data_IF_940684379668
#
_entry.id   IF_940684379668
#
_cell.length_a   1.000
_cell.length_b   1.000
_cell.length_c   1.000
_cell.angle_alpha   90.00
_cell.angle_beta   90.00
_cell.angle_gamma   90.00
#
_symmetry.space_group_name_H-M   'P 1'
#
loop_
_entity.id
_entity.type
_entity.pdbx_description
1 polymer ?
#
# COMPACT_ATOMS: atom_id res chain seq x y z
N UNK A 1 13.32 29.19 19.46
CA UNK A 1 13.34 28.33 20.96
C UNK A 1 13.24 28.83 22.26
N UNK A 2 13.30 28.74 23.18
CA UNK A 2 12.91 28.67 24.66
C UNK A 2 14.15 29.87 25.00
N UNK A 3 15.04 30.12 24.10
CA UNK A 3 16.55 31.02 24.55
C UNK A 3 15.90 32.24 23.40
N UNK A 4 14.85 31.85 22.69
CA UNK A 4 14.97 33.38 21.68
C UNK A 4 15.61 33.29 20.80
N UNK A 5 15.83 32.27 20.41
CA UNK A 5 16.80 32.28 19.13
C UNK A 5 15.93 31.89 17.66
N UNK A 6 16.03 32.37 16.73
CA UNK A 6 14.97 31.64 15.35
C UNK A 6 15.53 30.83 15.26
N UNK A 7 14.57 29.30 15.17
CA UNK A 7 15.36 28.11 14.66
C UNK A 7 14.06 27.64 13.10
N UNK A 8 15.61 27.40 12.35
CA UNK A 8 14.41 26.61 11.59
C UNK A 8 13.62 25.36 11.97
N UNK A 9 12.16 24.95 12.02
CA UNK A 9 11.83 23.84 11.87
C UNK A 9 11.17 23.17 10.97
N UNK A 10 11.60 21.73 10.73
CA UNK A 10 10.80 21.40 9.57
C UNK A 10 9.30 20.09 9.92
N UNK A 11 8.61 20.01 9.48
CA UNK A 11 7.37 19.77 9.77
C UNK A 11 6.61 18.77 8.38
N UNK A 12 7.00 17.87 9.15
CA UNK A 12 6.40 16.17 7.90
C UNK A 12 4.90 16.66 7.69
N UNK A 13 4.50 16.21 6.48
CA UNK A 13 2.91 16.18 6.42
C UNK A 13 3.46 14.67 4.91
N UNK A 14 1.68 14.03 5.10
CA UNK A 14 1.80 13.53 4.11
C UNK A 14 1.60 13.98 2.71
N UNK A 15 1.68 12.74 1.85
CA UNK A 15 2.29 13.20 0.59
C UNK A 15 0.66 14.28 0.05
N UNK A 16 0.97 14.97 -1.10
CA UNK A 16 0.60 15.65 -1.75
C UNK A 16 -1.03 15.26 -1.80
N UNK A 17 -1.74 14.01 -2.46
CA UNK A 17 -2.75 13.46 -2.47
C UNK A 17 -3.56 13.30 -1.75
N UNK A 18 -2.88 12.68 -0.73
CA UNK A 18 -3.55 12.36 0.83
C UNK A 18 -3.85 13.74 1.78
N UNK A 19 -3.58 15.31 1.10
CA UNK A 19 -3.66 15.99 1.69
C UNK A 19 -4.79 16.58 0.92
N UNK A 20 -4.96 16.50 -0.36
CA UNK A 20 -6.08 17.23 -0.84
C UNK A 20 -7.37 16.54 -0.53
N UNK A 21 -7.65 15.09 -0.20
CA UNK A 21 -8.59 14.75 0.39
C UNK A 21 -8.81 15.17 1.79
N UNK A 22 -8.17 16.02 2.31
CA UNK A 22 -8.31 16.22 3.72
C UNK A 22 -8.17 18.00 3.64
N UNK A 23 -8.67 18.21 2.51
CA UNK A 23 -9.04 19.70 2.18
C UNK A 23 -7.90 20.64 2.18
N UNK A 24 -6.79 19.92 2.18
CA UNK A 24 -5.66 20.99 1.86
C UNK A 24 -5.80 21.15 0.10
N UNK A 25 -4.59 22.39 0.16
CA UNK A 25 -4.64 22.38 -1.33
C UNK A 25 -3.51 23.61 -1.80
N UNK A 26 -3.02 23.16 -2.56
CA UNK A 26 -1.80 24.29 -3.01
C UNK A 26 -1.67 25.57 -2.17
N UNK A 27 -2.97 26.38 -2.12
CA UNK A 27 -3.17 27.76 -1.71
C UNK A 27 -2.99 27.55 0.00
N UNK A 28 -3.34 26.32 1.03
CA UNK A 28 -3.39 26.28 2.00
C UNK A 28 -2.55 26.90 3.05
N UNK A 29 -1.25 27.08 2.44
CA UNK A 29 -0.11 27.74 3.01
C UNK A 29 0.87 28.65 2.10
N UNK A 30 1.08 30.21 2.75
CA UNK A 30 1.99 30.56 2.15
C UNK A 30 3.01 31.18 2.52
N UNK A 31 4.00 31.97 1.80
CA UNK A 31 4.95 32.10 2.84
C UNK A 31 4.83 33.31 3.54
N UNK A 32 5.35 33.17 4.75
CA UNK A 32 4.83 34.49 5.79
C UNK A 32 3.53 34.34 6.33
N UNK A 33 2.82 33.14 6.23
CA UNK A 33 1.62 32.77 7.08
C UNK A 33 1.96 32.42 8.77
N UNK A 34 1.55 33.20 9.31
CA UNK A 34 1.94 32.71 10.80
C UNK A 34 0.78 31.39 11.44
N UNK A 35 1.52 30.24 12.11
CA UNK A 35 0.68 29.43 11.93
C UNK A 35 1.22 28.80 13.53
N UNK A 36 -0.01 28.11 14.21
CA UNK A 36 -0.04 27.40 15.47
C UNK A 36 -0.42 25.76 15.37
N UNK A 37 0.68 25.20 15.24
CA UNK A 37 0.61 23.21 15.15
C UNK A 37 1.17 22.80 16.26
N UNK A 38 0.29 21.16 16.10
CA UNK A 38 0.62 20.17 16.72
C UNK A 38 0.62 18.81 16.18
N UNK A 39 1.89 18.21 16.77
CA UNK A 39 2.16 16.84 15.81
C UNK A 39 3.60 16.13 16.98
N UNK A 40 3.74 15.17 16.40
CA UNK A 40 4.94 14.32 17.24
C UNK A 40 6.29 14.60 16.74
N UNK A 41 7.34 15.06 18.08
CA UNK A 41 8.72 15.92 18.14
C UNK A 41 9.40 14.57 17.52
N UNK A 42 10.32 15.07 17.35
CA UNK A 42 11.34 13.61 16.90
C UNK A 42 12.15 13.26 18.64
N UNK A 43 12.29 11.91 18.77
CA UNK A 43 13.03 11.52 19.93
C UNK A 43 14.39 12.45 20.56
N UNK A 44 15.47 13.09 19.49
CA UNK A 44 16.10 13.50 19.65
C UNK A 44 15.88 15.55 19.39
N UNK A 45 15.69 15.98 20.77
CA UNK A 45 15.37 17.58 20.53
C UNK A 45 16.05 18.50 20.28
N UNK A 46 17.45 17.85 19.54
CA UNK A 46 18.37 19.07 18.93
C UNK A 46 18.09 19.05 17.38
N UNK A 47 17.12 17.88 17.01
CA UNK A 47 16.02 18.19 15.84
C UNK A 47 14.81 18.91 15.87
N UNK A 48 15.12 19.85 15.43
CA UNK A 48 13.86 20.66 15.18
C UNK A 48 12.76 19.83 13.96
N UNK A 49 12.02 19.11 14.31
CA UNK A 49 11.77 18.36 13.30
C UNK A 49 10.48 17.89 14.00
N UNK A 50 9.25 17.93 13.41
CA UNK A 50 7.51 17.26 14.31
C UNK A 50 6.83 16.45 12.89
N UNK A 51 6.68 15.55 13.05
CA UNK A 51 5.01 15.49 12.12
C UNK A 51 3.99 16.25 12.59
N UNK A 52 3.12 16.28 11.56
CA UNK A 52 2.37 17.16 11.85
C UNK A 52 1.08 16.14 11.99
N UNK A 53 0.08 17.18 13.24
CA UNK A 53 -1.24 16.33 13.82
C UNK A 53 -2.30 17.01 13.05
N UNK A 54 -1.97 18.92 13.26
CA UNK A 54 -2.68 19.68 12.38
C UNK A 54 -2.10 21.29 12.61
N UNK A 55 -2.51 22.00 11.89
CA UNK A 55 -2.29 23.39 12.23
C UNK A 55 -3.23 24.28 12.02
N UNK A 56 -3.05 25.76 12.38
CA UNK A 56 -4.43 27.12 12.81
C UNK A 56 -3.62 28.36 11.87
N UNK A 57 -4.09 28.82 11.02
CA UNK A 57 -3.53 29.96 10.89
C UNK A 57 -4.08 31.10 11.67
N UNK A 58 -3.84 32.49 11.94
CA UNK A 58 -3.73 33.90 12.19
C UNK A 58 -5.09 34.14 12.35
N UNK A 59 -5.65 33.64 10.87
CA UNK A 59 -7.43 33.79 10.78
C UNK A 59 -8.03 32.65 11.21
N UNK A 60 -7.62 32.14 11.72
CA UNK A 60 -8.49 30.79 12.27
C UNK A 60 -9.30 29.67 11.82
N UNK A 61 -8.53 29.56 10.22
CA UNK A 61 -8.54 28.18 9.53
C UNK A 61 -7.52 27.35 9.91
N UNK A 62 -8.02 26.04 10.59
CA UNK A 62 -7.59 25.10 11.02
C UNK A 62 -7.48 24.19 9.98
N UNK A 63 -6.73 23.43 9.75
CA UNK A 63 -6.09 22.10 9.27
C UNK A 63 -5.52 20.73 9.74
N UNK A 64 -6.08 19.63 9.15
CA UNK A 64 -5.89 18.55 9.83
C UNK A 64 -5.25 17.81 9.52
N UNK A 65 -4.50 16.89 9.74
CA UNK A 65 -3.95 15.44 8.49
C UNK A 65 -4.74 14.27 8.94
N UNK A 66 -5.77 14.79 10.53
CA UNK A 66 -6.20 13.51 10.55
C UNK A 66 -7.40 13.94 9.73
N UNK A 67 -8.02 12.56 8.65
CA UNK A 67 -9.26 12.83 8.26
C UNK A 67 -10.32 13.22 8.93
N UNK A 68 -11.12 14.01 8.48
CA UNK A 68 -11.84 14.59 9.48
C UNK A 68 -13.11 12.69 9.71
N UNK A 69 -13.81 12.48 10.67
CA UNK A 69 -14.34 11.50 10.99
C UNK A 69 -15.27 11.85 9.65
N UNK A 70 -15.36 11.60 8.66
CA UNK A 70 -16.32 10.97 7.31
C UNK A 70 -16.90 9.50 8.16
N UNK A 71 -18.11 9.54 8.02
CA UNK A 71 -19.32 8.52 8.13
C UNK A 71 -18.41 7.38 6.85
N UNK A 72 -17.80 6.72 7.87
CA UNK A 72 -16.62 5.27 7.73
C UNK A 72 -17.93 5.10 7.11
N UNK A 73 -18.26 4.34 5.46
CA UNK A 73 -19.63 3.91 5.20
C UNK A 73 -18.90 2.63 5.05
N UNK A 74 -19.41 1.83 5.88
CA UNK A 74 -19.15 -0.14 5.61
C UNK A 74 -19.10 -0.30 4.19
N UNK A 75 -18.31 -1.51 4.10
CA UNK A 75 -18.71 -1.77 2.59
C UNK A 75 -19.43 -3.30 2.23
N UNK A 76 -19.90 -3.56 1.55
CA UNK A 76 -20.64 -4.75 0.96
C UNK A 76 -20.23 -5.59 -0.13
N UNK A 77 -19.09 -5.03 -0.70
CA UNK A 77 -18.57 -5.34 -1.73
C UNK A 77 -17.20 -5.28 -2.00
N UNK A 78 -16.55 -5.19 -1.22
CA UNK A 78 -15.08 -4.77 -1.45
C UNK A 78 -14.83 -3.34 -1.42
N UNK A 79 -15.91 -2.94 -2.29
CA UNK A 79 -15.51 -1.03 -2.91
C UNK A 79 -15.16 -0.20 -1.61
N UNK A 80 -14.48 0.54 -1.76
CA UNK A 80 -13.87 1.99 -1.31
C UNK A 80 -12.32 1.88 -1.26
N UNK A 81 -11.99 2.73 -0.51
CA UNK A 81 -10.61 2.82 0.15
C UNK A 81 -10.59 2.28 1.29
N UNK A 82 -8.87 1.67 1.30
CA UNK A 82 -8.58 0.89 2.49
C UNK A 82 -7.41 1.39 2.44
N UNK A 83 -6.79 1.49 3.60
CA UNK A 83 -5.23 1.55 4.46
C UNK A 83 -5.02 0.28 5.31
N UNK A 84 -3.60 0.30 5.43
CA UNK A 84 -2.52 -0.42 6.05
C UNK A 84 -3.69 -0.63 7.71
N UNK A 85 -3.81 -1.49 7.91
CA UNK A 85 -4.42 -1.94 9.44
C UNK A 85 -3.20 -1.96 10.22
N UNK A 86 -3.20 -1.09 11.16
CA UNK A 86 -2.08 -1.13 12.51
C UNK A 86 -1.73 -2.21 13.32
N UNK A 87 -2.96 -3.35 13.43
CA UNK A 87 -2.29 -4.93 14.35
C UNK A 87 -1.35 -5.53 13.13
N UNK A 88 -1.18 -5.07 11.70
CA UNK A 88 -0.09 -5.96 11.15
C UNK A 88 0.73 -5.67 10.83
N UNK A 89 1.83 -6.69 11.72
CA UNK A 89 3.43 -5.90 12.18
C UNK A 89 3.74 -5.17 10.59
N UNK A 90 4.51 -4.56 11.09
CA UNK A 90 5.46 -3.59 9.58
C UNK A 90 6.55 -5.38 9.35
N UNK A 91 6.80 -6.19 8.98
CA UNK A 91 7.70 -6.80 8.25
C UNK A 91 8.03 -6.68 7.28
N UNK A 92 9.33 -5.84 6.84
CA UNK A 92 9.84 -5.46 5.64
C UNK A 92 11.02 -6.31 5.03
N UNK A 93 10.93 -7.34 5.51
CA UNK A 93 11.67 -8.58 4.69
C UNK A 93 11.33 -9.70 5.20
N UNK A 94 11.52 -10.82 3.64
CA UNK A 94 10.74 -12.27 4.01
C UNK A 94 10.80 -13.27 5.72
N UNK A 95 10.41 -13.58 6.03
CA UNK A 95 10.69 -14.92 6.80
C UNK A 95 11.69 -15.40 6.80
N UNK A 96 12.46 -15.87 8.07
CA UNK A 96 13.80 -16.98 7.73
C UNK A 96 13.25 -18.43 7.22
N UNK A 97 12.05 -18.60 7.67
CA UNK A 97 11.58 -19.89 7.43
C UNK A 97 10.58 -20.36 6.24
N UNK A 98 10.82 -19.39 4.99
CA UNK A 98 10.85 -18.77 3.90
C UNK A 98 11.09 -20.34 3.13
N UNK A 99 9.91 -21.39 1.96
CA UNK A 99 11.31 -22.39 1.45
C UNK A 99 11.55 -21.80 -0.03
N UNK A 100 12.73 -20.89 0.43
CA UNK A 100 13.39 -20.46 -0.70
C UNK A 100 14.46 -21.72 -1.71
N UNK A 101 14.32 -21.29 -2.44
CA UNK A 101 15.32 -22.11 -3.66
C UNK A 101 16.80 -21.32 -3.43
N UNK A 102 17.67 -22.02 -3.95
CA UNK A 102 19.26 -21.56 -3.79
C UNK A 102 19.59 -20.23 -4.34
N UNK A 103 18.59 -19.82 -5.18
CA UNK A 103 18.63 -18.79 -6.11
C UNK A 103 18.08 -17.49 -5.48
N UNK A 104 17.29 -17.70 -4.74
CA UNK A 104 16.54 -16.84 -3.75
C UNK A 104 17.44 -16.59 -2.26
N UNK A 105 17.89 -17.13 -2.06
CA UNK A 105 18.93 -17.25 -0.59
C UNK A 105 20.29 -16.40 -1.65
N UNK A 106 20.85 -16.33 -2.54
CA UNK A 106 21.94 -15.71 -2.60
C UNK A 106 21.45 -14.34 -3.02
N UNK A 107 20.22 -14.46 -3.33
CA UNK A 107 19.50 -12.97 -3.57
C UNK A 107 19.72 -12.04 -2.32
N UNK A 108 18.65 -12.65 -1.44
CA UNK A 108 18.68 -12.21 -0.23
C UNK A 108 20.10 -12.06 0.43
N UNK A 109 21.36 -12.71 0.79
CA UNK A 109 22.16 -12.48 0.82
C UNK A 109 22.95 -11.42 0.70
N UNK A 110 22.50 -11.15 -1.14
CA UNK A 110 23.34 -10.20 -1.51
C UNK A 110 22.30 -8.82 -1.33
N UNK A 111 21.50 -9.40 -0.82
CA UNK A 111 20.48 -7.52 -0.04
C UNK A 111 21.04 -6.39 0.52
N UNK A 112 20.41 -5.21 -1.04
CA UNK A 112 20.80 -3.96 -1.00
C UNK A 112 19.76 -3.49 -0.80
N UNK A 113 19.24 -2.73 0.53
CA UNK A 113 17.85 -1.58 0.95
C UNK A 113 18.07 -0.18 0.14
N UNK A 114 19.21 -0.18 -0.30
CA UNK A 114 19.22 1.05 -1.50
C UNK A 114 18.95 1.09 -2.80
N UNK A 115 18.80 -0.31 -3.34
CA UNK A 115 18.35 -0.81 -4.74
C UNK A 115 17.31 -0.77 -4.77
N UNK A 116 16.47 -0.42 -3.40
CA UNK A 116 14.61 -1.14 -4.05
C UNK A 116 14.33 -0.07 -5.78
N UNK A 117 13.51 -1.29 -6.30
CA UNK A 117 12.78 -0.91 -7.74
C UNK A 117 12.18 0.67 -7.07
N UNK A 118 11.66 0.85 -6.30
CA UNK A 118 10.94 1.73 -5.90
C UNK A 118 11.39 3.33 -5.68
N UNK A 119 12.73 3.26 -5.83
CA UNK A 119 13.39 4.71 -5.74
C UNK A 119 13.16 4.56 -7.20
N UNK A 120 13.73 4.05 -8.19
CA UNK A 120 13.61 4.63 -9.13
C UNK A 120 11.70 4.28 -9.89
N UNK A 121 10.98 4.34 -9.07
CA UNK A 121 9.78 5.16 -9.22
C UNK A 121 8.80 3.48 -10.45
N UNK A 122 9.44 2.28 -9.93
CA UNK A 122 9.32 1.29 -10.80
C UNK A 122 7.93 0.66 -9.79
N UNK A 123 6.70 0.46 -10.01
CA UNK A 123 5.82 0.55 -9.33
C UNK A 123 5.83 -1.52 -9.62
N UNK A 124 5.75 -2.34 -8.26
CA UNK A 124 5.63 -3.73 -8.59
C UNK A 124 4.34 -4.38 -8.81
N UNK A 125 4.44 -5.34 -8.96
CA UNK A 125 2.74 -5.89 -8.91
C UNK A 125 2.87 -6.70 -7.62
N UNK A 126 1.55 -7.16 -7.48
CA UNK A 126 0.88 -7.77 -6.57
C UNK A 126 2.00 -9.41 -6.15
N UNK A 127 2.20 -10.06 -4.96
CA UNK A 127 1.63 -9.64 -3.83
C UNK A 127 2.31 -7.73 -3.54
N UNK A 128 3.71 -7.83 -3.63
CA UNK A 128 3.87 -6.42 -3.26
C UNK A 128 3.50 -5.60 -3.30
N UNK A 129 2.56 -4.76 -4.37
CA UNK A 129 2.03 -3.95 -4.48
C UNK A 129 1.17 -3.98 -2.90
N UNK A 130 0.38 -4.77 -2.58
CA UNK A 130 -0.73 -4.87 -1.61
C UNK A 130 -0.06 -5.24 0.01
N UNK A 131 0.74 -5.18 -0.20
CA UNK A 131 1.78 -5.40 1.24
C UNK A 131 2.47 -4.16 1.48
N UNK A 132 2.47 -3.17 0.57
CA UNK A 132 3.47 -1.69 0.75
C UNK A 132 2.47 -1.15 1.80
N UNK A 133 2.72 0.02 2.54
CA UNK A 133 2.04 0.64 3.99
C UNK A 133 1.68 2.07 2.61
N UNK A 134 0.86 1.56 1.32
CA UNK A 134 -0.35 2.44 0.46
C UNK A 134 -1.16 1.98 0.68
N UNK A 135 -2.18 2.79 0.82
CA UNK A 135 -3.80 3.03 0.26
C UNK A 135 -4.21 2.18 -1.08
N UNK A 136 -5.22 1.48 -1.01
CA UNK A 136 -5.44 1.32 -2.03
C UNK A 136 -7.19 1.74 -2.26
N UNK A 137 -7.43 1.69 -3.61
CA UNK A 137 -9.37 1.90 -3.72
C UNK A 137 -9.23 0.60 -4.59
N UNK A 138 -10.37 0.16 -4.29
CA UNK A 138 -11.17 -0.75 -4.72
C UNK A 138 -11.97 -0.63 -5.27
N UNK A 139 -12.87 -0.51 -6.49
CA UNK A 139 -13.95 -0.16 -7.54
C UNK A 139 -14.39 -1.45 -8.46
N UNK A 140 -15.66 -1.54 -7.90
CA UNK A 140 -16.65 -2.30 -8.60
C UNK A 140 -17.41 -1.93 -10.00
N UNK A 141 -16.91 -2.39 -10.85
CA UNK A 141 -17.04 -1.49 -12.35
C UNK A 141 -18.37 -1.99 -12.59
N UNK A 142 -18.86 -1.95 -13.82
CA UNK A 142 -20.45 -2.03 -14.14
C UNK A 142 -20.54 -2.76 -15.44
N UNK A 143 -18.93 -2.82 -15.88
CA UNK A 143 -18.87 -4.15 -17.05
C UNK A 143 -17.90 -5.54 -16.20
N UNK A 144 -18.63 -5.99 -15.14
CA UNK A 144 -18.06 -7.28 -14.48
C UNK A 144 -16.91 -7.45 -14.19
N UNK A 145 -16.14 -6.04 -13.95
CA UNK A 145 -14.69 -6.46 -13.75
C UNK A 145 -14.64 -5.37 -12.08
N UNK A 146 -13.75 -5.70 -11.22
CA UNK A 146 -13.12 -4.65 -10.85
C UNK A 146 -11.64 -4.26 -10.66
N UNK A 147 -11.62 -2.66 -10.41
CA UNK A 147 -10.17 -2.21 -10.66
C UNK A 147 -9.61 -2.11 -9.03
N UNK A 148 -8.13 -2.10 -8.69
CA UNK A 148 -7.53 -2.21 -7.67
C UNK A 148 -6.53 -1.22 -7.99
N UNK A 149 -6.99 0.36 -7.47
CA UNK A 149 -5.80 1.35 -7.59
C UNK A 149 -4.89 1.61 -6.58
N UNK A 150 -3.43 1.28 -6.39
CA UNK A 150 -2.80 1.82 -5.55
C UNK A 150 -2.43 3.09 -5.17
N UNK A 151 -2.51 4.22 -4.18
CA UNK A 151 -1.67 4.89 -4.05
C UNK A 151 -0.39 5.80 -4.63
N UNK A 152 -0.12 6.58 -5.00
CA UNK A 152 1.19 6.77 -5.95
C UNK A 152 1.40 5.85 -6.86
N UNK A 153 0.97 5.14 -7.50
CA UNK A 153 0.73 4.37 -8.93
C UNK A 153 -0.46 4.13 -10.05
N UNK A 154 0.39 4.56 -11.06
CA UNK A 154 -0.18 4.73 -12.15
C UNK A 154 -0.98 3.70 -13.11
N UNK A 155 -0.74 2.16 -12.61
CA UNK A 155 -1.23 1.57 -13.12
C UNK A 155 -1.77 0.50 -12.50
N UNK A 156 -3.13 0.95 -12.88
CA UNK A 156 -4.35 0.20 -12.34
C UNK A 156 -4.72 -1.48 -12.32
N UNK A 157 -4.77 -2.27 -11.58
CA UNK A 157 -4.97 -3.52 -11.45
C UNK A 157 -6.38 -4.19 -11.83
N UNK A 158 -6.50 -4.42 -12.73
CA UNK A 158 -7.95 -5.14 -13.42
C UNK A 158 -8.16 -6.53 -13.13
N UNK A 159 -9.61 -6.59 -12.39
CA UNK A 159 -9.66 -7.97 -12.23
C UNK A 159 -11.01 -8.23 -12.90
N UNK A 160 -10.84 -9.46 -13.28
CA UNK A 160 -12.27 -10.50 -14.40
C UNK A 160 -12.95 -11.08 -13.58
N UNK A 161 -14.41 -11.11 -14.08
CA UNK A 161 -15.81 -12.01 -13.10
C UNK A 161 -15.39 -12.59 -13.96
N UNK A 162 -14.97 -12.88 -14.73
CA UNK A 162 -15.04 -13.72 -16.18
C UNK A 162 -14.03 -14.50 -16.24
N UNK A 163 -13.98 -15.79 -15.39
CA UNK A 163 -12.87 -17.18 -15.80
C UNK A 163 -12.39 -17.33 -16.86
N UNK A 164 -13.56 -17.21 -18.18
CA UNK A 164 -12.82 -17.49 -19.82
C UNK A 164 -12.03 -16.62 -19.97
N UNK A 165 -12.18 -15.38 -19.38
CA UNK A 165 -11.52 -14.03 -20.44
C UNK A 165 -9.84 -14.13 -20.19
N UNK A 166 -9.41 -14.75 -21.45
CA UNK A 166 -8.00 -14.81 -22.21
C UNK A 166 -7.07 -13.49 -21.65
N UNK A 167 -5.91 -13.78 -21.35
CA UNK A 167 -5.25 -13.13 -21.03
C UNK A 167 -4.36 -12.77 -21.99
N UNK A 168 -3.88 -11.13 -21.96
CA UNK A 168 -3.32 -10.02 -22.88
C UNK A 168 -1.55 -10.83 -22.59
N UNK A 169 -1.20 -9.21 -22.65
CA UNK A 169 0.42 -9.12 -22.90
C UNK A 169 1.00 -9.51 -21.59
N UNK A 170 2.03 -10.08 -21.09
CA UNK A 170 2.25 -10.36 -19.93
C UNK A 170 2.61 -9.01 -19.41
N UNK A 171 2.72 -8.43 -17.87
CA UNK A 171 2.93 -7.37 -17.47
C UNK A 171 2.72 -7.74 -16.06
N UNK A 172 3.69 -6.60 -15.12
CA UNK A 172 3.97 -6.63 -13.41
C UNK A 172 2.10 -6.98 -12.97
N UNK A 173 1.47 -6.74 -13.27
CA UNK A 173 0.08 -6.45 -12.30
C UNK A 173 -0.29 -7.93 -12.69
N UNK A 174 0.06 -9.02 -13.86
CA UNK A 174 -0.32 -10.29 -14.37
C UNK A 174 -2.06 -9.82 -15.03
N UNK A 175 -2.57 -11.38 -14.80
CA UNK A 175 -3.73 -11.04 -15.60
C UNK A 175 -4.57 -12.16 -14.22
N UNK A 176 -5.62 -11.48 -14.28
CA UNK A 176 -6.26 -11.75 -12.60
C UNK A 176 -7.61 -11.76 -13.17
N UNK A 177 -7.96 -13.21 -12.66
CA UNK A 177 -9.84 -13.47 -12.82
C UNK A 177 -10.31 -13.68 -11.21
N UNK A 178 -11.63 -13.55 -10.90
CA UNK A 178 -12.33 -13.85 -9.69
C UNK A 178 -13.28 -14.05 -9.79
N UNK A 179 -13.60 -14.57 -8.59
CA UNK A 179 -15.26 -15.53 -7.79
C UNK A 179 -15.32 -15.66 -6.67
N UNK A 180 -16.62 -15.67 -6.41
CA UNK A 180 -17.14 -16.10 -4.76
C UNK A 180 -16.81 -17.18 -4.79
N UNK A 181 -16.58 -17.86 -2.93
CA UNK A 181 -16.83 -18.58 -2.81
C UNK A 181 -17.49 -18.08 -1.57
N UNK A 182 -18.88 -18.80 -1.74
CA UNK A 182 -19.76 -17.90 0.01
C UNK A 182 -19.56 -16.33 -0.31
N UNK A 183 -18.96 -15.63 0.80
CA UNK A 183 -18.75 -14.33 1.04
C UNK A 183 -17.23 -14.32 0.83
N UNK A 184 -16.63 -15.27 0.48
CA UNK A 184 -15.03 -14.53 0.22
C UNK A 184 -14.71 -14.76 -1.13
N UNK A 185 -13.83 -13.34 -1.61
CA UNK A 185 -13.48 -13.15 -2.68
C UNK A 185 -12.53 -13.92 -3.31
N UNK A 186 -12.36 -14.54 -4.20
CA UNK A 186 -11.18 -15.36 -4.53
C UNK A 186 -10.67 -14.51 -5.79
N UNK A 187 -8.93 -13.80 -5.61
CA UNK A 187 -8.47 -13.90 -7.36
C UNK A 187 -7.28 -14.73 -7.40
N UNK A 188 -7.36 -14.88 -8.67
CA UNK A 188 -6.24 -15.84 -9.30
C UNK A 188 -5.83 -15.12 -9.95
N UNK A 189 -4.70 -14.76 -10.19
CA UNK A 189 -3.29 -14.10 -11.11
C UNK A 189 -2.21 -14.98 -11.12
N UNK A 190 -1.97 -14.91 -12.39
CA UNK A 190 -0.93 -15.40 -13.48
C UNK A 190 -0.56 -14.54 -14.21
N UNK A 191 0.43 -15.07 -15.71
CA UNK A 191 0.79 -14.16 -16.53
C UNK A 191 1.41 -12.47 -16.63
N UNK A 192 2.58 -12.99 -15.28
CA UNK A 192 3.44 -11.94 -14.72
C UNK A 192 4.85 -12.07 -16.04
N UNK A 193 5.22 -10.82 -15.62
CA UNK A 193 6.67 -10.84 -15.91
C UNK A 193 7.38 -10.85 -14.91
N UNK A 194 8.70 -11.00 -14.94
CA UNK A 194 9.65 -11.20 -14.06
C UNK A 194 9.91 -9.97 -13.24
N UNK A 195 10.18 -10.25 -11.93
CA UNK A 195 9.64 -8.61 -11.32
C UNK A 195 10.84 -8.50 -9.78
N UNK A 196 11.87 -7.75 -9.91
CA UNK A 196 12.51 -7.40 -8.55
C UNK A 196 11.35 -6.91 -7.42
N UNK A 197 12.46 -7.82 -6.73
CA UNK A 197 11.17 -7.84 -4.88
C UNK A 197 9.38 -7.65 -5.44
N UNK A 198 9.55 -9.05 -6.35
CA UNK A 198 8.01 -8.76 -6.84
C UNK A 198 6.99 -9.02 -5.78
N UNK A 199 7.94 -10.17 -5.50
CA UNK A 199 7.59 -11.23 -4.17
C UNK A 199 7.24 -10.54 -2.67
N UNK A 200 8.36 -9.83 -2.11
CA UNK A 200 8.07 -9.39 -1.12
C UNK A 200 9.66 -8.84 -1.25
N UNK A 201 10.02 -7.53 -0.11
CA UNK A 201 11.30 -6.97 0.23
C UNK A 201 12.39 -8.19 -0.09
N UNK A 202 13.20 -7.76 -1.48
CA UNK A 202 14.31 -8.63 -0.94
C UNK A 202 14.09 -10.21 -2.08
N UNK A 203 12.36 -10.19 -2.07
CA UNK A 203 12.16 -11.80 -2.80
C UNK A 203 11.93 -11.32 -4.38
N UNK A 204 12.29 -11.14 -5.23
CA UNK A 204 12.30 -11.63 -6.83
C UNK A 204 10.90 -12.26 -7.36
N UNK A 205 10.36 -12.51 -8.37
CA UNK A 205 9.60 -13.20 -8.67
C UNK A 205 10.20 -13.12 -10.35
N UNK A 206 9.53 -14.10 -10.65
CA UNK A 206 9.67 -14.94 -12.16
C UNK A 206 8.25 -14.69 -12.68
N UNK A 207 8.27 -15.00 -14.11
CA UNK A 207 7.27 -15.33 -14.72
C UNK A 207 6.37 -16.22 -15.07
N UNK A 208 6.72 -17.32 -13.77
CA UNK A 208 6.47 -17.91 -13.55
C UNK A 208 5.39 -18.07 -12.02
N UNK A 209 5.56 -17.09 -11.65
CA UNK A 209 4.84 -16.87 -10.34
C UNK A 209 3.52 -16.91 -10.50
N UNK A 210 1.95 -17.49 -9.30
CA UNK A 210 0.97 -17.74 -9.21
C UNK A 210 0.70 -17.79 -8.05
N UNK A 211 -0.67 -16.57 -8.19
CA UNK A 211 -0.98 -15.77 -6.85
C UNK A 211 -2.44 -16.08 -6.96
N UNK A 212 -2.58 -16.54 -5.41
CA UNK A 212 -4.52 -16.63 -5.44
C UNK A 212 -4.26 -15.68 -4.03
N UNK A 213 -5.25 -14.69 -4.13
CA UNK A 213 -5.57 -14.06 -2.84
C UNK A 213 -6.93 -14.22 -2.33
N UNK A 214 -7.41 -14.38 -1.52
CA UNK A 214 -8.59 -14.37 -0.61
C UNK A 214 -8.97 -13.77 0.19
N UNK A 215 -10.16 -12.75 -0.11
CA UNK A 215 -9.99 -11.39 0.55
C UNK A 215 -11.42 -11.95 1.18
N UNK A 216 -11.95 -12.12 2.68
CA UNK A 216 -12.62 -11.64 3.51
C UNK A 216 -12.80 -10.34 4.02
N UNK A 217 -14.31 -9.67 3.89
CA UNK A 217 -14.88 -8.64 4.22
C UNK A 217 -15.54 -8.72 6.12
N UNK A 218 -14.78 -8.06 6.91
CA UNK A 218 -15.05 -8.36 8.40
C UNK A 218 -17.33 -8.07 8.28
N UNK A 219 -17.18 -8.61 9.74
CA UNK A 219 -18.94 -8.32 9.35
C UNK A 219 -19.51 -6.64 10.07
N UNK A 220 -18.52 -5.53 9.71
CA UNK A 220 -18.92 -4.60 10.37
C UNK A 220 -18.87 -3.80 8.16
N UNK A 221 -18.03 -4.38 8.04
CA UNK A 221 -17.96 -4.08 6.15
C UNK A 221 -16.06 -2.97 6.81
N UNK A 222 -15.77 -2.68 7.55
CA UNK A 222 -15.05 -1.79 7.49
C UNK A 222 -13.30 -1.86 7.68
N UNK A 223 -12.84 -3.75 7.38
CA UNK A 223 -12.01 -4.24 7.23
C UNK A 223 -11.68 -5.43 6.10
N UNK A 224 -10.92 -5.68 5.62
CA UNK A 224 -10.16 -6.80 4.94
C UNK A 224 -9.07 -6.96 5.48
N UNK A 225 -9.61 -8.34 5.77
CA UNK A 225 -8.68 -9.42 5.39
C UNK A 225 -7.76 -10.53 4.35
N UNK A 226 -6.83 -10.56 3.87
CA UNK A 226 -6.43 -10.75 2.28
C UNK A 226 -5.25 -11.93 2.56
N UNK A 227 -5.58 -12.83 2.56
CA UNK A 227 -4.52 -13.89 2.23
C UNK A 227 -4.14 -14.34 0.75
N UNK A 228 -2.70 -13.91 0.97
CA UNK A 228 -2.28 -14.10 -0.75
C UNK A 228 -1.39 -15.59 -0.56
N UNK A 229 -1.57 -16.49 -0.88
CA UNK A 229 -1.05 -17.74 -1.62
C UNK A 229 0.09 -17.05 -2.52
N UNK A 230 1.26 -17.76 -2.67
CA UNK A 230 2.49 -17.63 -3.96
C UNK A 230 3.27 -18.52 -3.32
N UNK A 231 3.14 -19.63 -5.10
CA UNK A 231 3.96 -19.76 -6.00
C UNK A 231 4.96 -19.37 -6.66
N UNK A 232 6.30 -19.65 -6.91
CA UNK A 232 7.59 -19.32 -7.73
C UNK A 232 8.34 -20.44 -7.71
N UNK A 233 8.43 -21.61 -8.61
CA UNK A 233 9.58 -22.30 -9.15
C UNK A 233 10.66 -21.69 -9.00
N UNK A 234 11.03 -20.89 -9.46
CA UNK A 234 12.23 -20.22 -9.50
C UNK A 234 12.91 -19.75 -8.13
N UNK A 235 12.26 -19.32 -7.13
CA UNK A 235 12.47 -18.21 -5.96
C UNK A 235 11.86 -18.97 -4.83
N UNK A 236 10.75 -19.97 -4.93
CA UNK A 236 10.39 -20.74 -3.92
C UNK A 236 9.98 -22.39 -4.07
N UNK A 237 10.34 -23.22 -3.41
CA UNK A 237 10.02 -24.54 -2.92
C UNK A 237 9.05 -25.37 -3.01
N UNK A 238 8.22 -24.02 -2.50
CA UNK A 238 6.68 -24.98 -1.80
C UNK A 238 6.05 -23.31 -2.03
N UNK A 239 4.76 -23.23 -1.52
CA UNK A 239 3.91 -22.15 -1.49
C UNK A 239 4.35 -21.45 -0.11
N UNK A 240 4.06 -19.84 -0.14
CA UNK A 240 4.16 -19.01 0.87
C UNK A 240 2.86 -18.50 0.97
N UNK A 241 2.74 -18.51 2.17
CA UNK A 241 1.10 -17.65 2.60
C UNK A 241 1.64 -16.26 3.23
N UNK A 242 1.65 -15.26 2.72
CA UNK A 242 1.02 -13.96 3.81
C UNK A 242 0.29 -13.24 3.45
N UNK A 243 -0.36 -13.50 5.10
CA UNK A 243 -1.63 -12.58 5.42
C UNK A 243 -1.16 -11.28 5.46
N UNK A 244 -2.60 -10.26 5.11
CA UNK A 244 -2.43 -8.57 5.11
C UNK A 244 -3.60 -8.45 5.64
N UNK A 245 -3.89 -7.36 6.13
CA UNK A 245 -5.06 -6.55 7.07
C UNK A 245 -5.03 -4.87 6.48
N UNK A 246 -6.50 -5.05 5.91
CA UNK A 246 -6.64 -3.11 5.42
C UNK A 246 -7.77 -2.89 6.58
N UNK A 247 -7.95 -1.45 6.03
CA UNK A 247 -9.28 -1.24 6.94
C UNK A 247 -9.91 0.25 6.15
N UNK A 248 -10.99 0.46 6.50
CA UNK A 248 -11.65 1.95 5.42
C UNK A 248 -10.95 2.90 6.55
#
# INVERSE_FOLDING_TARGET
NPQGEIVRYSIEMIHPPGMLERGWTRRSLKKGDVITWSGASDKNPSRYYSGLNWLEKSDGTRLTLKLHAEVVMPSSDFSGLWSRHLSVPKRYLPQDDWPFTALAKENIDNFDGSQTPLTDCINPGPPKATILPYPMKIIRNSDNTMTINYEGRNIPRTIYFDKNRMAGERSVQGHSVAWFEGEELVIETDNFVADRWGTYTGVDSSDQKHLVERLSLSDDGLAITIEMIVTDPVYLTEAVTIMHKVRK
#
